data_IF_257267177920
#
_entry.id   IF_257267177920
#
_cell.length_a   1.000
_cell.length_b   1.000
_cell.length_c   1.000
_cell.angle_alpha   90.00
_cell.angle_beta   90.00
_cell.angle_gamma   90.00
#
_symmetry.space_group_name_H-M   'P 1'
#
loop_
_entity.id
_entity.type
_entity.pdbx_description
1 polymer ?
#
# COMPACT_ATOMS: atom_id res chain seq x y z
N UNK A 1 11.44 6.77 12.16
CA UNK A 1 11.04 6.25 13.25
C UNK A 1 12.00 4.68 13.95
N UNK A 2 11.42 3.81 12.83
CA UNK A 2 12.61 2.88 13.45
C UNK A 2 13.92 2.90 13.31
N UNK A 3 14.72 3.27 13.29
CA UNK A 3 16.36 3.41 13.06
C UNK A 3 16.93 4.25 14.24
N UNK A 4 16.33 5.33 14.99
CA UNK A 4 16.29 5.70 15.87
C UNK A 4 15.74 5.12 17.69
N UNK A 5 15.01 4.25 16.85
CA UNK A 5 14.96 3.01 17.95
C UNK A 5 15.85 1.71 18.20
N UNK A 6 16.87 1.85 17.30
CA UNK A 6 17.99 0.77 16.80
C UNK A 6 16.86 -0.60 16.43
N UNK A 7 15.85 -0.13 16.11
CA UNK A 7 15.14 -1.76 15.24
C UNK A 7 16.04 -2.37 13.71
N UNK A 8 16.82 -3.65 13.77
CA UNK A 8 17.37 -4.24 12.86
C UNK A 8 16.90 -3.47 11.60
N UNK A 9 17.48 -2.70 10.98
CA UNK A 9 17.47 -1.96 9.55
C UNK A 9 17.15 -3.54 7.90
N UNK A 10 16.39 -3.42 7.56
CA UNK A 10 16.46 -3.97 6.15
C UNK A 10 17.29 -4.12 5.08
N UNK A 11 16.31 -3.98 3.55
CA UNK A 11 17.09 -3.52 2.71
C UNK A 11 16.81 -2.03 2.71
N UNK A 12 17.60 -0.86 2.40
CA UNK A 12 17.92 0.12 2.05
C UNK A 12 17.59 0.94 3.63
N UNK A 13 18.00 0.32 4.40
CA UNK A 13 17.60 0.70 6.00
C UNK A 13 15.82 0.73 6.48
N UNK A 14 14.95 0.48 5.91
CA UNK A 14 13.64 0.48 5.90
C UNK A 14 13.42 -0.74 6.65
N UNK A 15 12.93 -0.59 8.40
CA UNK A 15 12.37 -1.51 9.06
C UNK A 15 11.66 -2.82 8.53
N UNK A 16 11.42 -3.96 8.60
CA UNK A 16 10.74 -5.09 8.74
C UNK A 16 9.73 -5.32 8.31
N UNK A 17 8.58 -4.34 9.14
CA UNK A 17 7.00 -4.13 8.95
C UNK A 17 6.81 -2.76 7.93
N UNK A 18 7.71 -2.24 7.59
CA UNK A 18 7.13 -1.18 6.08
C UNK A 18 5.99 -1.74 5.12
N UNK A 19 6.14 -2.93 4.97
CA UNK A 19 5.41 -3.91 4.04
C UNK A 19 3.71 -3.87 5.05
N UNK A 20 3.72 -4.19 5.96
CA UNK A 20 2.51 -4.38 6.98
C UNK A 20 2.05 -3.54 7.55
N UNK A 21 2.89 -2.35 7.51
CA UNK A 21 1.89 -0.55 7.65
C UNK A 21 1.57 0.01 5.99
N UNK A 22 2.00 0.00 5.47
CA UNK A 22 1.36 0.14 3.99
C UNK A 22 0.16 -0.60 3.75
N UNK A 23 0.24 -2.32 4.06
CA UNK A 23 -0.92 -2.71 3.41
C UNK A 23 -2.23 -2.69 4.76
N UNK A 24 -1.72 -2.39 5.66
CA UNK A 24 -2.86 -2.28 6.97
C UNK A 24 -3.38 -0.46 6.64
N UNK A 25 -3.01 0.42 5.95
CA UNK A 25 -3.59 1.65 5.79
C UNK A 25 -3.81 1.50 4.52
N UNK A 26 -3.77 0.92 3.75
CA UNK A 26 -4.47 0.77 1.94
C UNK A 26 -5.99 -0.30 2.43
N UNK A 27 -5.98 -1.54 3.33
CA UNK A 27 -6.82 -2.24 3.70
C UNK A 27 -8.19 -1.90 4.77
N UNK A 28 -7.81 -0.59 5.19
CA UNK A 28 -8.71 0.76 5.49
C UNK A 28 -10.19 1.55 4.10
N UNK A 29 -8.99 1.57 3.19
CA UNK A 29 -10.08 2.21 2.00
C UNK A 29 -10.73 1.15 1.49
N UNK A 30 -11.83 1.02 1.58
CA UNK A 30 -12.93 -0.15 1.51
C UNK A 30 -14.48 0.10 1.33
N UNK A 31 -15.28 -0.10 0.51
CA UNK A 31 -16.43 0.22 0.25
C UNK A 31 -16.92 -0.48 0.98
N UNK A 32 -17.76 0.11 2.17
CA UNK A 32 -18.34 -0.15 3.18
C UNK A 32 -20.04 -0.54 3.29
N UNK A 33 -20.35 -1.51 2.82
CA UNK A 33 -21.95 -2.40 2.30
C UNK A 33 -22.35 -2.38 3.94
N UNK A 34 -22.87 -1.21 4.37
CA UNK A 34 -24.25 -1.43 5.88
C UNK A 34 -24.88 -0.77 5.62
N UNK A 35 -25.50 -0.13 7.17
CA UNK A 35 -26.71 0.45 7.22
C UNK A 35 -26.40 1.60 6.66
N UNK A 36 -25.47 2.28 6.49
CA UNK A 36 -24.86 3.65 5.80
C UNK A 36 -23.96 2.95 4.64
N UNK A 37 -23.91 3.75 3.94
CA UNK A 37 -22.92 3.07 2.44
C UNK A 37 -22.26 4.44 2.46
N UNK A 38 -21.03 3.95 2.57
CA UNK A 38 -20.27 5.25 2.56
C UNK A 38 -18.57 4.77 1.73
N UNK A 39 -17.93 5.29 1.23
CA UNK A 39 -16.50 4.69 0.04
C UNK A 39 -15.79 5.05 0.91
N UNK A 40 -14.71 4.79 1.19
CA UNK A 40 -13.25 5.21 1.59
C UNK A 40 -12.20 5.13 0.36
N UNK A 41 -11.83 5.87 -0.73
CA UNK A 41 -10.99 5.83 -1.42
C UNK A 41 -9.55 6.46 -0.86
N UNK A 42 -8.54 5.78 -1.35
CA UNK A 42 -7.35 5.92 -1.02
C UNK A 42 -6.69 6.01 -2.19
N UNK A 43 -5.72 7.60 -2.54
CA UNK A 43 -4.66 7.23 -3.93
C UNK A 43 -3.82 7.78 -2.89
N UNK A 44 -2.80 6.38 -3.15
CA UNK A 44 -1.23 6.51 -3.03
C UNK A 44 -0.73 7.28 -4.08
N UNK A 45 0.21 8.40 -3.24
CA UNK A 45 1.39 9.01 -3.99
C UNK A 45 2.66 8.19 -3.84
N UNK A 46 3.26 8.06 -4.46
CA UNK A 46 4.73 7.57 -4.22
C UNK A 46 5.87 8.73 -5.10
N UNK A 47 6.38 9.38 -4.46
CA UNK A 47 7.87 9.79 -4.92
C UNK A 47 8.67 8.79 -5.32
N UNK A 48 9.06 9.13 -6.91
CA UNK A 48 10.03 7.89 -7.72
C UNK A 48 11.59 9.35 -7.40
N UNK A 49 12.41 8.49 -7.07
CA UNK A 49 14.04 8.98 -7.23
C UNK A 49 14.49 8.56 -8.71
N UNK A 50 15.27 9.66 -8.90
CA UNK A 50 15.38 9.76 -10.74
C UNK A 50 14.78 9.40 -11.57
N UNK A 51 13.56 9.48 -11.19
CA UNK A 51 12.46 8.07 -12.52
C UNK A 51 12.87 7.04 -12.31
N UNK A 52 13.33 5.93 -11.73
CA UNK A 52 13.96 4.63 -11.70
C UNK A 52 12.25 3.92 -11.05
N UNK A 53 11.82 3.66 -11.98
CA UNK A 53 10.66 2.97 -11.38
C UNK A 53 10.55 1.41 -11.39
N UNK A 54 12.00 1.04 -11.62
CA UNK A 54 12.11 -0.46 -11.42
C UNK A 54 13.38 -0.26 -9.84
N UNK A 55 13.56 0.35 -9.78
CA UNK A 55 14.17 0.45 -8.19
C UNK A 55 12.38 0.55 -7.41
N UNK A 56 11.34 1.30 -7.67
CA UNK A 56 10.32 1.16 -6.70
C UNK A 56 9.71 -0.38 -6.59
N UNK A 57 9.80 -0.97 -8.19
CA UNK A 57 9.20 -2.24 -7.61
C UNK A 57 10.29 -3.33 -7.22
N UNK A 58 11.26 -3.45 -7.27
CA UNK A 58 12.58 -4.30 -6.92
C UNK A 58 12.09 -3.92 -5.03
N UNK A 59 12.05 -2.58 -4.71
CA UNK A 59 11.98 -2.43 -3.53
C UNK A 59 10.40 -2.45 -2.84
N UNK A 60 9.47 -2.78 -3.60
CA UNK A 60 8.17 -2.89 -3.17
C UNK A 60 6.92 -3.99 -4.14
N UNK A 61 8.03 -5.30 -4.34
CA UNK A 61 7.21 -5.88 -5.29
C UNK A 61 5.65 -6.46 -5.16
N UNK A 62 5.29 -6.30 -3.31
CA UNK A 62 4.03 -7.03 -2.91
C UNK A 62 2.86 -5.16 -3.12
N UNK A 63 3.23 -4.44 -4.10
CA UNK A 63 2.35 -3.51 -4.13
C UNK A 63 1.95 -3.59 -4.99
N UNK A 64 2.33 -4.46 -6.43
CA UNK A 64 1.22 -4.79 -7.87
C UNK A 64 0.57 -5.56 -7.09
N UNK A 65 0.47 -6.49 -6.50
CA UNK A 65 -0.06 -7.38 -5.77
C UNK A 65 -1.79 -6.92 -5.38
N UNK A 66 -1.48 -5.33 -4.65
CA UNK A 66 -2.39 -4.57 -3.36
C UNK A 66 -2.91 -3.70 -4.38
N UNK A 67 -2.52 -3.37 -5.35
CA UNK A 67 -3.14 -2.39 -6.72
C UNK A 67 -4.31 -3.66 -7.40
N UNK A 68 -3.65 -4.76 -7.82
CA UNK A 68 -5.01 -5.81 -8.23
C UNK A 68 -6.12 -6.36 -7.34
N UNK A 69 -5.80 -5.75 -6.32
CA UNK A 69 -6.72 -6.73 -5.18
C UNK A 69 -7.87 -5.41 -5.08
N UNK A 70 -7.59 -4.43 -4.61
CA UNK A 70 -8.12 -2.96 -4.40
C UNK A 70 -8.74 -2.78 -5.87
N UNK A 71 -8.44 -2.56 -7.14
CA UNK A 71 -9.14 -2.66 -8.40
C UNK A 71 -10.67 -3.71 -8.69
N UNK A 72 -9.93 -4.80 -8.39
CA UNK A 72 -10.99 -6.09 -8.41
C UNK A 72 -12.66 -5.34 -7.66
N UNK A 73 -12.44 -5.31 -6.87
CA UNK A 73 -13.89 -5.35 -5.76
C UNK A 73 -14.81 -3.97 -6.34
N UNK A 74 -13.76 -2.75 -6.76
CA UNK A 74 -14.21 -1.29 -7.64
C UNK A 74 -15.30 -1.72 -8.39
N UNK A 75 -15.03 -2.83 -9.92
CA UNK A 75 -15.56 -2.75 -10.85
C UNK A 75 -16.21 -4.23 -10.69
N UNK A 76 -16.03 -4.88 -9.92
CA UNK A 76 -17.32 -6.54 -9.62
C UNK A 76 -18.92 -5.77 -9.17
N UNK A 77 -18.90 -4.77 -9.08
CA UNK A 77 -20.37 -3.76 -8.44
C UNK A 77 -20.93 -3.71 -9.69
N UNK A 78 -21.26 -3.41 -10.60
CA UNK A 78 -21.64 -3.09 -11.86
C UNK A 78 -22.54 -4.05 -12.32
N UNK A 79 -23.07 -5.46 -12.03
CA UNK A 79 -24.00 -5.90 -12.37
C UNK A 79 -25.22 -6.37 -11.06
#
# INVERSE_FOLDING_TARGET
MSLVLRRPPGREAFPGDVFYLHSRLLERAQNFYGSWRWLVNSIPIIETQEGDVLHIYQRMSYLLLMVRSIWKPIYSTQE
#
